data_IF_439252679488
#
_entry.id   IF_439252679488
#
_cell.length_a   1.000
_cell.length_b   1.000
_cell.length_c   1.000
_cell.angle_alpha   90.00
_cell.angle_beta   90.00
_cell.angle_gamma   90.00
#
_symmetry.space_group_name_H-M   'P 1'
#
loop_
_entity.id
_entity.type
_entity.pdbx_description
1 polymer ?
#
# COMPACT_ATOMS: atom_id res chain seq x y z
N UNK A 1 -14.38 -61.01 25.60
CA UNK A 1 -13.03 -60.23 25.08
C UNK A 1 -13.78 -60.08 23.25
N UNK A 2 -13.71 -58.76 23.51
CA UNK A 2 -14.45 -57.77 22.41
C UNK A 2 -13.42 -57.74 21.03
N UNK A 3 -13.72 -58.23 20.10
CA UNK A 3 -13.29 -58.23 18.70
C UNK A 3 -12.92 -56.96 18.35
N UNK A 4 -12.43 -55.52 17.84
CA UNK A 4 -12.26 -54.19 17.38
C UNK A 4 -13.37 -55.10 15.74
N UNK A 5 -13.99 -54.39 15.42
CA UNK A 5 -14.53 -54.12 13.71
C UNK A 5 -13.82 -52.69 13.85
N UNK A 6 -13.00 -53.61 12.23
CA UNK A 6 -12.42 -52.44 11.27
C UNK A 6 -13.71 -51.74 10.67
N UNK A 7 -13.52 -50.46 10.83
CA UNK A 7 -14.09 -49.74 10.02
C UNK A 7 -13.61 -49.47 8.75
N UNK A 8 -13.80 -50.09 7.74
CA UNK A 8 -13.47 -49.64 6.52
C UNK A 8 -13.82 -48.25 6.07
N UNK A 9 -12.90 -47.65 6.03
CA UNK A 9 -12.63 -46.00 5.07
C UNK A 9 -13.17 -46.38 3.88
N UNK A 10 -14.05 -45.95 3.01
CA UNK A 10 -14.04 -46.20 1.10
C UNK A 10 -13.09 -45.41 0.68
N UNK A 11 -12.19 -46.38 0.70
CA UNK A 11 -11.21 -45.79 -0.33
C UNK A 11 -11.83 -45.50 -1.99
N UNK A 12 -11.43 -44.25 -2.33
CA UNK A 12 -12.00 -43.51 -3.23
C UNK A 12 -11.61 -44.17 -4.65
N UNK A 13 -12.29 -44.31 -5.23
CA UNK A 13 -11.58 -45.07 -6.80
C UNK A 13 -10.99 -44.27 -7.81
N UNK A 14 -9.73 -44.74 -8.13
CA UNK A 14 -8.90 -43.82 -9.06
C UNK A 14 -9.36 -43.02 -9.59
N UNK A 15 -10.46 -43.30 -10.43
CA UNK A 15 -11.48 -42.78 -11.23
C UNK A 15 -11.90 -41.52 -10.41
N UNK A 16 -12.52 -41.41 -9.39
CA UNK A 16 -13.02 -40.32 -9.07
C UNK A 16 -11.66 -39.61 -7.96
N UNK A 17 -10.71 -40.07 -7.93
CA UNK A 17 -9.57 -39.47 -7.18
C UNK A 17 -9.41 -38.48 -9.01
N UNK A 18 -9.04 -38.82 -9.71
CA UNK A 18 -8.38 -38.13 -10.57
C UNK A 18 -9.56 -37.20 -11.43
N UNK A 19 -10.71 -37.17 -11.58
CA UNK A 19 -11.91 -36.15 -11.51
C UNK A 19 -11.49 -35.50 -10.35
N UNK A 20 -11.12 -35.25 -9.14
CA UNK A 20 -11.30 -34.59 -8.35
C UNK A 20 -9.79 -33.70 -8.48
N UNK A 21 -8.75 -34.47 -8.78
CA UNK A 21 -7.53 -33.66 -9.66
C UNK A 21 -7.83 -32.57 -10.67
N UNK A 22 -8.81 -33.11 -11.37
CA UNK A 22 -9.00 -32.41 -12.65
C UNK A 22 -9.73 -31.18 -12.69
N UNK A 23 -10.99 -31.27 -11.56
CA UNK A 23 -11.62 -30.12 -11.21
C UNK A 23 -11.00 -29.49 -10.35
N UNK A 24 -10.19 -29.27 -9.74
CA UNK A 24 -9.23 -28.53 -8.91
C UNK A 24 -8.30 -27.97 -9.51
N UNK A 25 -7.30 -28.43 -10.67
CA UNK A 25 -6.83 -27.92 -11.47
C UNK A 25 -7.29 -26.82 -12.44
N UNK A 26 -8.72 -27.28 -13.13
CA UNK A 26 -9.28 -26.31 -13.96
C UNK A 26 -9.95 -25.29 -12.74
N UNK A 27 -10.49 -25.17 -11.88
CA UNK A 27 -10.33 -24.15 -10.41
C UNK A 27 -9.30 -23.03 -10.42
N UNK A 28 -8.13 -24.04 -10.22
CA UNK A 28 -6.67 -23.15 -10.46
C UNK A 28 -6.03 -22.37 -11.71
N UNK A 29 -6.48 -22.75 -12.83
CA UNK A 29 -6.86 -22.11 -13.44
C UNK A 29 -7.80 -20.90 -14.07
N UNK A 30 -8.86 -21.01 -13.83
CA UNK A 30 -10.03 -20.15 -13.69
C UNK A 30 -9.93 -19.31 -12.28
N UNK A 31 -9.19 -19.76 -11.31
CA UNK A 31 -8.10 -18.59 -10.48
C UNK A 31 -7.44 -17.82 -10.82
N UNK A 32 -7.64 -17.01 -11.53
CA UNK A 32 -7.14 -15.81 -12.07
C UNK A 32 -7.10 -15.11 -10.59
N UNK A 33 -6.00 -15.67 -9.67
CA UNK A 33 -5.30 -14.76 -8.60
C UNK A 33 -4.97 -13.38 -8.97
N UNK A 34 -5.86 -12.38 -8.73
CA UNK A 34 -5.52 -11.23 -8.73
C UNK A 34 -4.56 -10.91 -8.59
N UNK A 35 -3.15 -10.95 -9.10
CA UNK A 35 -2.05 -9.86 -9.68
C UNK A 35 -2.38 -8.15 -9.58
N UNK A 36 -3.98 -8.12 -9.41
CA UNK A 36 -4.32 -7.04 -9.41
C UNK A 36 -4.63 -6.46 -7.93
N UNK A 37 -4.16 -7.16 -6.73
CA UNK A 37 -4.13 -6.68 -5.69
C UNK A 37 -2.73 -6.25 -5.15
N UNK A 38 -1.92 -6.30 -6.40
CA UNK A 38 -0.72 -5.50 -6.48
C UNK A 38 -1.55 -3.91 -7.65
N UNK A 39 -2.22 -3.95 -7.51
CA UNK A 39 -2.84 -2.75 -8.57
C UNK A 39 -3.71 -2.43 -7.76
N UNK A 40 -3.71 -2.10 -6.22
CA UNK A 40 -4.67 -1.08 -5.45
C UNK A 40 -3.70 -0.75 -4.24
N UNK A 41 -3.54 0.57 -3.89
CA UNK A 41 -2.97 1.72 -3.05
C UNK A 41 -1.62 1.69 -3.53
N UNK A 42 -1.03 1.76 -4.29
CA UNK A 42 -0.56 2.82 -5.25
C UNK A 42 -0.61 4.03 -5.53
N UNK A 43 -1.80 4.31 -6.05
CA UNK A 43 -2.78 5.20 -6.56
C UNK A 43 -3.36 6.21 -5.57
N UNK A 44 -3.18 6.03 -4.17
CA UNK A 44 -3.92 6.41 -2.94
C UNK A 44 -2.88 7.57 -2.53
N UNK A 45 -1.79 7.07 -2.72
CA UNK A 45 -0.22 7.98 -1.93
C UNK A 45 0.39 8.49 -3.07
N UNK A 46 0.03 9.87 -3.04
CA UNK A 46 1.29 10.73 -4.23
C UNK A 46 2.38 10.91 -3.53
N UNK A 47 3.18 10.47 -2.59
CA UNK A 47 4.57 10.11 -2.28
C UNK A 47 4.73 8.64 -2.23
N UNK A 48 6.31 8.24 -2.37
CA UNK A 48 6.77 7.33 -1.62
C UNK A 48 6.05 6.76 0.17
N UNK A 49 5.95 5.10 0.03
CA UNK A 49 5.36 4.39 1.54
C UNK A 49 6.76 5.54 2.35
N UNK A 50 7.97 5.30 1.76
CA UNK A 50 9.02 5.72 3.19
C UNK A 50 8.91 7.31 3.55
N UNK A 51 8.28 8.45 2.86
CA UNK A 51 7.88 9.96 2.81
C UNK A 51 6.48 9.97 3.32
N UNK A 52 5.65 8.54 3.11
CA UNK A 52 4.31 8.92 4.35
C UNK A 52 4.41 7.88 5.30
N UNK A 53 5.67 7.34 5.67
CA UNK A 53 5.86 6.52 6.89
C UNK A 53 6.17 7.46 7.91
N UNK A 54 7.03 8.52 7.67
CA UNK A 54 7.68 9.41 8.69
C UNK A 54 6.31 10.05 9.38
N UNK A 55 6.24 9.93 11.05
CA UNK A 55 4.81 10.96 11.65
C UNK A 55 4.97 12.36 11.63
N UNK A 56 4.34 13.27 11.68
CA UNK A 56 4.52 14.29 12.00
C UNK A 56 4.70 14.74 13.30
N UNK A 57 5.33 15.96 13.92
CA UNK A 57 5.59 15.82 14.89
C UNK A 57 4.88 16.37 16.14
N UNK A 58 4.68 16.28 16.86
CA UNK A 58 3.23 16.69 18.14
C UNK A 58 2.83 17.62 17.85
N UNK A 59 3.67 18.73 17.65
CA UNK A 59 3.39 20.40 17.89
C UNK A 59 3.42 20.88 16.13
N UNK A 60 3.52 20.10 15.31
CA UNK A 60 3.72 20.57 14.10
C UNK A 60 2.58 21.55 13.74
N UNK A 61 3.03 22.51 13.19
CA UNK A 61 2.20 23.65 12.83
C UNK A 61 2.47 24.14 10.85
N UNK A 62 1.35 23.67 10.36
CA UNK A 62 1.34 24.32 9.09
C UNK A 62 1.83 25.44 8.70
N UNK A 63 2.72 25.71 7.92
CA UNK A 63 3.36 27.05 7.68
C UNK A 63 2.67 27.93 7.06
N UNK A 64 2.18 29.28 7.24
CA UNK A 64 1.29 29.62 6.05
C UNK A 64 2.51 30.12 5.19
N UNK A 65 2.17 29.86 3.86
CA UNK A 65 2.48 30.26 2.78
C UNK A 65 1.66 30.62 1.50
N UNK A 66 1.97 32.15 1.17
CA UNK A 66 1.01 32.19 -0.25
C UNK A 66 0.98 30.96 -1.45
N UNK A 67 0.18 30.48 -1.89
CA UNK A 67 0.33 29.86 -2.93
C UNK A 67 0.80 30.49 -4.12
N UNK A 68 1.87 29.33 -4.83
CA UNK A 68 2.10 30.30 -6.29
C UNK A 68 1.82 30.80 -7.08
N UNK A 69 1.22 32.11 -7.55
CA UNK A 69 0.42 32.70 -8.18
C UNK A 69 1.20 32.45 -9.64
N UNK A 70 2.22 33.00 -9.87
CA UNK A 70 3.32 32.99 -10.78
C UNK A 70 3.78 34.59 -11.26
N UNK A 71 3.29 35.18 -10.23
CA UNK A 71 3.77 36.55 -10.02
C UNK A 71 5.02 36.85 -8.98
N UNK A 72 5.53 36.15 -8.51
CA UNK A 72 6.96 36.16 -7.66
C UNK A 72 8.24 35.16 -8.36
N UNK A 73 9.25 35.54 -8.05
CA UNK A 73 10.51 34.65 -8.53
C UNK A 73 10.01 33.15 -8.46
N UNK A 74 10.27 31.77 -9.19
CA UNK A 74 9.76 30.99 -9.27
C UNK A 74 11.02 30.06 -8.92
N UNK A 75 11.89 30.27 -8.25
CA UNK A 75 13.08 29.74 -7.59
C UNK A 75 12.84 30.76 -6.03
N UNK A 76 12.53 31.63 -5.78
CA UNK A 76 12.48 32.23 -4.26
C UNK A 76 11.58 31.29 -3.97
N UNK A 77 10.02 31.16 -4.45
CA UNK A 77 8.99 30.49 -4.17
C UNK A 77 9.37 29.24 -2.98
N UNK A 78 9.90 27.99 -3.75
CA UNK A 78 10.04 26.94 -3.00
C UNK A 78 11.54 27.38 -2.14
N UNK A 79 12.37 28.25 -2.58
CA UNK A 79 13.60 28.46 -1.34
C UNK A 79 12.87 29.14 -0.08
N UNK A 80 12.07 29.88 -0.14
CA UNK A 80 11.16 30.42 0.79
C UNK A 80 10.45 29.30 1.65
N UNK A 81 9.96 28.46 0.71
CA UNK A 81 9.20 27.03 1.65
C UNK A 81 10.36 26.44 2.50
N UNK A 82 11.72 26.42 1.98
CA UNK A 82 12.06 25.61 2.45
C UNK A 82 13.21 26.01 3.69
N UNK A 83 13.41 27.41 3.55
CA UNK A 83 13.66 27.96 4.90
C UNK A 83 12.90 28.44 5.64
N UNK A 84 11.57 28.08 5.77
CA UNK A 84 10.41 28.15 6.57
C UNK A 84 10.27 26.67 7.32
N UNK A 85 10.45 25.89 6.76
CA UNK A 85 10.56 24.48 7.33
C UNK A 85 11.67 24.02 8.18
N UNK A 86 12.97 25.03 7.54
CA UNK A 86 14.12 24.36 8.60
C UNK A 86 14.06 24.86 9.49
N UNK A 87 13.36 26.27 9.77
CA UNK A 87 13.25 27.05 11.11
C UNK A 87 12.58 26.02 12.50
N UNK A 88 11.66 25.25 11.81
CA UNK A 88 11.17 24.03 12.62
C UNK A 88 11.61 22.74 12.88
N UNK A 89 12.95 23.13 12.33
CA UNK A 89 13.60 21.46 12.17
C UNK A 89 12.72 20.19 11.34
N UNK A 90 11.97 20.61 10.22
CA UNK A 90 11.17 19.21 9.81
C UNK A 90 11.62 18.54 8.91
N UNK A 91 11.26 17.65 8.58
CA UNK A 91 11.84 15.84 8.41
C UNK A 91 11.65 16.25 6.90
N UNK A 92 12.61 16.11 5.72
CA UNK A 92 12.34 16.48 4.25
C UNK A 92 11.22 15.49 3.80
N UNK A 93 10.93 14.50 4.58
CA UNK A 93 9.75 13.64 4.00
C UNK A 93 8.69 14.81 4.51
N UNK A 94 8.32 15.48 5.35
CA UNK A 94 6.93 15.80 5.96
C UNK A 94 7.17 17.40 4.94
N UNK A 95 8.17 17.52 4.86
CA UNK A 95 8.39 19.07 3.97
C UNK A 95 7.89 18.70 2.03
N UNK A 96 7.89 17.67 1.76
CA UNK A 96 7.69 17.40 0.87
C UNK A 96 5.95 17.08 0.89
N UNK A 97 5.55 16.50 1.56
CA UNK A 97 4.11 16.29 2.01
C UNK A 97 3.37 17.55 2.38
N UNK A 98 4.14 18.43 2.62
CA UNK A 98 3.34 19.94 3.24
C UNK A 98 3.49 21.16 2.25
N UNK A 99 4.26 20.69 1.12
CA UNK A 99 4.67 21.65 -0.12
C UNK A 99 3.73 21.49 -0.85
N UNK A 100 3.31 19.80 -0.97
CA UNK A 100 1.84 19.57 -2.20
C UNK A 100 1.08 19.87 -1.22
N UNK A 101 0.57 19.64 -0.09
CA UNK A 101 -0.61 20.79 0.14
C UNK A 101 -0.38 22.54 0.17
N UNK A 102 0.07 22.85 -0.23
CA UNK A 102 0.15 24.84 -0.67
C UNK A 102 0.64 24.90 -1.85
N UNK A 103 0.80 24.44 -2.47
CA UNK A 103 0.90 24.21 -3.89
C UNK A 103 0.43 24.95 -4.87
#
# INVERSE_FOLDING_TARGET
>A
MSTPTLVETPVLSLEQILEKMMGRKIAEAMSNKSSRQQSMVLEEYSFSLEVMAVPLPQDFKQPKMEKYDGSSDPVDHPMSFVDLMRLQATPDAIMCRVFSANA
#
